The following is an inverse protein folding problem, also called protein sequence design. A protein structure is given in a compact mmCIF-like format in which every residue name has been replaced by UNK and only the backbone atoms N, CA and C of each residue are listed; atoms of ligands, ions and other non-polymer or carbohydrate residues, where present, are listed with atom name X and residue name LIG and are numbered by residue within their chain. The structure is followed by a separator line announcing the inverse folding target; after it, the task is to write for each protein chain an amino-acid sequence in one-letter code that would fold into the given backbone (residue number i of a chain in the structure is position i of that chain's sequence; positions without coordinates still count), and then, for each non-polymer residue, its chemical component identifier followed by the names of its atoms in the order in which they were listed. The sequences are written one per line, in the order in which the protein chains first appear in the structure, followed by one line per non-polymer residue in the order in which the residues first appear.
data_IF_800907511456
#
_entry.id   IF_800907511456
#
_cell.length_a   1.000
_cell.length_b   1.000
_cell.length_c   1.000
_cell.angle_alpha   90.00
_cell.angle_beta   90.00
_cell.angle_gamma   90.00
#
_symmetry.space_group_name_H-M   'P 1'
#
loop_
_entity.id
_entity.type
_entity.pdbx_description
1 polymer ?
#
# COMPACT_ATOMS: atom_id res chain seq x y z
N UNK A 1 -9.07 4.19 17.54
CA UNK A 1 -8.35 4.83 16.51
C UNK A 1 -10.32 5.38 16.33
N UNK A 2 -11.26 4.79 16.36
CA UNK A 2 -12.62 4.96 15.87
C UNK A 2 -13.00 5.97 16.35
N UNK A 3 -12.93 6.51 17.67
CA UNK A 3 -12.95 7.42 18.79
C UNK A 3 -12.98 9.36 18.46
N UNK A 4 -11.62 9.31 18.03
CA UNK A 4 -10.87 10.43 17.17
C UNK A 4 -12.28 11.52 16.91
N UNK A 5 -12.99 11.09 15.93
CA UNK A 5 -13.95 11.56 14.81
C UNK A 5 -14.55 12.24 15.99
N UNK A 6 -15.68 10.84 16.46
CA UNK A 6 -16.80 12.33 17.28
C UNK A 6 -15.98 12.96 18.67
N UNK A 7 -15.16 12.71 19.33
CA UNK A 7 -14.02 13.34 20.14
C UNK A 7 -13.89 15.15 19.32
N UNK A 8 -13.35 15.45 18.11
CA UNK A 8 -13.30 16.12 17.54
C UNK A 8 -14.56 16.81 17.19
N UNK A 9 -15.40 16.35 16.79
CA UNK A 9 -17.32 16.79 16.66
C UNK A 9 -18.06 17.26 18.06
N UNK A 10 -17.50 17.02 19.30
CA UNK A 10 -17.85 17.37 20.12
C UNK A 10 -17.12 18.42 21.07
N UNK A 11 -16.22 18.01 21.11
CA UNK A 11 -14.90 19.26 20.80
C UNK A 11 -15.43 20.72 20.58
N UNK A 12 -15.73 20.65 19.05
CA UNK A 12 -15.84 22.13 18.40
C UNK A 12 -17.05 22.10 18.16
N UNK A 13 -18.15 21.43 18.83
CA UNK A 13 -20.03 21.79 18.68
C UNK A 13 -19.83 21.80 17.28
N UNK A 14 -19.97 21.06 16.40
CA UNK A 14 -20.41 20.21 15.04
C UNK A 14 -21.11 18.84 14.88
N UNK A 15 -22.22 19.30 14.89
CA UNK A 15 -22.62 17.60 14.88
C UNK A 15 -22.37 16.79 13.66
N UNK A 16 -22.03 15.53 13.74
CA UNK A 16 -21.87 14.40 12.54
C UNK A 16 -22.95 14.61 11.78
N UNK A 17 -22.43 14.86 10.08
CA UNK A 17 -23.21 15.15 9.27
C UNK A 17 -24.17 13.56 8.86
N UNK A 18 -25.47 14.01 8.66
CA UNK A 18 -25.91 12.57 8.36
C UNK A 18 -26.03 12.49 7.23
N UNK A 19 -26.12 13.19 5.89
CA UNK A 19 -25.15 13.14 4.52
C UNK A 19 -24.80 13.96 4.15
N UNK A 20 -23.51 13.93 2.92
CA UNK A 20 -22.73 14.77 1.96
C UNK A 20 -23.13 14.54 0.90
N UNK A 21 -22.87 15.58 0.09
CA UNK A 21 -23.40 15.72 -1.28
C UNK A 21 -24.43 14.18 -2.07
N UNK A 22 -25.43 14.39 -1.04
CA UNK A 22 -26.43 13.47 -1.04
C UNK A 22 -26.50 12.24 -0.69
N UNK A 23 -25.08 11.60 -0.46
CA UNK A 23 -24.82 9.96 -0.10
C UNK A 23 -24.85 9.92 1.28
N UNK A 24 -25.99 9.35 1.97
CA UNK A 24 -26.04 8.82 3.45
C UNK A 24 -24.75 8.32 3.92
N UNK A 25 -24.86 8.96 5.01
CA UNK A 25 -23.26 8.54 5.98
C UNK A 25 -23.92 7.49 6.91
N UNK A 26 -22.95 6.51 7.59
CA UNK A 26 -22.74 5.21 8.24
C UNK A 26 -23.18 6.36 9.84
N UNK A 27 -23.44 5.83 10.56
CA UNK A 27 -22.92 6.06 12.00
C UNK A 27 -21.83 5.84 12.25
N UNK A 28 -21.19 6.74 13.29
CA UNK A 28 -19.68 6.82 14.03
C UNK A 28 -20.43 5.74 15.00
N UNK A 29 -19.20 4.96 15.02
CA UNK A 29 -19.56 3.78 15.88
C UNK A 29 -18.31 3.95 16.90
N UNK A 30 -17.29 4.71 17.24
CA UNK A 30 -16.53 4.75 18.11
C UNK A 30 -17.03 6.36 19.09
N UNK A 31 -16.45 6.09 20.24
CA UNK A 31 -17.07 6.93 21.30
C UNK A 31 -16.59 8.17 21.54
N UNK A 32 -16.71 9.14 22.00
CA UNK A 32 -15.83 10.83 21.98
C UNK A 32 -15.47 10.22 23.47
N UNK A 33 -13.94 11.09 23.36
CA UNK A 33 -13.09 11.05 24.65
C UNK A 33 -13.01 12.10 25.23
N UNK A 34 -14.15 13.21 24.68
CA UNK A 34 -13.65 14.46 25.18
C UNK A 34 -14.29 14.28 26.71
N UNK A 35 -14.68 13.44 27.34
CA UNK A 35 -15.23 13.23 28.59
C UNK A 35 -13.78 13.14 29.60
N UNK A 36 -12.50 13.03 28.90
CA UNK A 36 -10.98 12.82 29.73
C UNK A 36 -10.38 14.44 29.80
N UNK A 37 -11.52 15.71 28.41
CA UNK A 37 -10.60 17.08 28.72
C UNK A 37 -10.84 17.50 30.25
N UNK A 38 -12.33 16.88 31.38
CA UNK A 38 -12.89 17.43 32.72
C UNK A 38 -11.98 16.69 33.72
N UNK A 39 -11.04 17.70 34.05
CA UNK A 39 -10.48 17.17 35.01
C UNK A 39 -11.54 16.03 36.60
N UNK A 40 -12.52 16.54 36.50
CA UNK A 40 -13.42 16.01 37.54
C UNK A 40 -13.87 14.58 36.84
N UNK A 41 -13.71 14.42 35.80
CA UNK A 41 -13.68 12.84 35.63
C UNK A 41 -12.70 11.87 35.12
N UNK A 42 -11.30 12.28 35.69
CA UNK A 42 -10.24 11.74 35.89
C UNK A 42 -10.36 9.93 36.26
N UNK A 43 -11.09 9.47 36.70
CA UNK A 43 -11.60 8.34 37.21
C UNK A 43 -12.69 7.68 36.75
N UNK A 44 -13.41 8.62 35.77
CA UNK A 44 -14.76 8.10 35.24
C UNK A 44 -13.87 6.44 34.35
N UNK A 45 -15.29 5.69 34.46
CA UNK A 45 -14.57 4.93 33.53
C UNK A 45 -14.91 5.15 32.36
N UNK A 46 -13.67 4.36 31.20
CA UNK A 46 -13.98 4.41 29.70
C UNK A 46 -15.60 3.81 29.42
N UNK A 47 -16.31 4.82 28.51
CA UNK A 47 -17.31 4.45 28.10
C UNK A 47 -17.34 3.41 27.03
N UNK A 48 -16.28 3.51 26.25
CA UNK A 48 -15.65 2.24 25.15
C UNK A 48 -15.79 0.65 25.49
N UNK A 49 -16.60 0.19 25.76
CA UNK A 49 -16.64 -1.28 26.14
C UNK A 49 -16.21 -2.42 25.22
N UNK A 50 -16.68 -2.54 24.55
CA UNK A 50 -16.50 -3.23 22.96
C UNK A 50 -15.30 -3.33 21.86
N UNK A 51 -14.74 -3.88 21.68
CA UNK A 51 -14.00 -3.57 20.28
C UNK A 51 -13.53 -4.89 19.53
N UNK A 52 -13.99 -4.93 18.57
CA UNK A 52 -13.85 -6.44 17.41
C UNK A 52 -12.28 -5.61 16.71
N UNK A 53 -11.48 -6.68 16.40
CA UNK A 53 -10.61 -6.69 15.57
C UNK A 53 -10.69 -8.15 14.43
N UNK A 54 -10.44 -7.48 13.64
CA UNK A 54 -10.40 -8.68 12.03
C UNK A 54 -9.15 -8.39 11.37
N UNK A 55 -8.14 -8.94 11.04
CA UNK A 55 -7.75 -9.03 9.49
C UNK A 55 -7.05 -10.09 9.33
N UNK A 56 -7.56 -10.36 7.97
CA UNK A 56 -6.57 -11.74 7.09
C UNK A 56 -7.36 -12.87 7.63
N UNK A 57 -8.49 -13.39 8.42
CA UNK A 57 -9.50 -14.26 8.96
C UNK A 57 -8.99 -14.06 10.39
N UNK A 58 -7.93 -13.13 11.04
CA UNK A 58 -7.26 -13.24 12.10
C UNK A 58 -8.17 -12.39 13.05
N UNK A 59 -8.73 -13.14 14.20
CA UNK A 59 -9.77 -12.35 14.65
C UNK A 59 -9.96 -12.03 16.21
N UNK A 60 -10.24 -11.09 16.80
CA UNK A 60 -10.10 -11.11 18.40
C UNK A 60 -11.63 -9.92 18.55
N UNK A 61 -11.65 -10.00 20.20
CA UNK A 61 -12.66 -8.92 20.66
C UNK A 61 -12.48 -8.51 21.76
N UNK A 62 -12.11 -7.28 22.62
CA UNK A 62 -12.10 -6.72 23.52
C UNK A 62 -13.72 -6.67 24.58
N UNK A 63 -13.68 -6.85 25.24
CA UNK A 63 -14.94 -6.75 26.26
C UNK A 63 -14.86 -6.63 27.68
N UNK A 64 -14.72 -4.91 27.74
CA UNK A 64 -14.96 -4.83 29.59
C UNK A 64 -14.01 -5.51 30.18
N UNK A 65 -12.69 -5.40 29.62
CA UNK A 65 -11.54 -6.17 30.38
C UNK A 65 -11.14 -7.16 30.53
N UNK A 66 -12.27 -8.29 29.33
CA UNK A 66 -11.65 -9.78 29.01
C UNK A 66 -11.46 -9.05 27.20
N UNK A 67 -10.06 -9.87 26.94
CA UNK A 67 -9.83 -10.30 25.62
C UNK A 67 -9.84 -11.29 24.67
N UNK A 68 -10.58 -11.58 24.28
CA UNK A 68 -10.62 -13.16 23.28
C UNK A 68 -9.56 -12.85 22.01
N UNK A 69 -8.55 -13.25 21.81
CA UNK A 69 -7.35 -13.54 20.72
C UNK A 69 -7.91 -15.08 19.86
N UNK A 70 -7.71 -14.66 18.55
CA UNK A 70 -7.47 -16.03 17.72
C UNK A 70 -6.14 -16.22 17.50
N UNK A 71 -5.51 -17.69 18.01
CA UNK A 71 -3.66 -17.86 17.59
C UNK A 71 -3.44 -17.61 16.36
N UNK A 72 -2.77 -16.92 15.33
CA UNK A 72 -2.37 -17.00 13.91
C UNK A 72 -1.91 -18.08 14.01
N UNK A 73 -2.43 -18.41 12.48
CA UNK A 73 -1.83 -19.94 12.53
C UNK A 73 -0.18 -19.47 10.75
N UNK A 74 -0.43 -18.65 10.71
CA UNK A 74 0.41 -18.30 9.90
C UNK A 74 1.26 -16.83 10.72
N UNK A 75 2.56 -16.58 10.73
CA UNK A 75 3.91 -15.50 10.53
C UNK A 75 2.72 -14.21 9.77
N UNK A 76 2.97 -13.27 10.42
CA UNK A 76 2.45 -11.95 9.21
C UNK A 76 3.70 -12.18 7.85
N UNK A 77 4.87 -12.37 8.19
CA UNK A 77 5.60 -12.38 7.10
C UNK A 77 5.54 -13.18 6.24
N UNK A 78 5.09 -14.59 6.58
CA UNK A 78 4.60 -15.74 5.58
C UNK A 78 3.18 -15.14 4.48
N UNK A 79 3.59 -14.41 3.15
CA UNK A 79 2.51 -14.51 2.79
C UNK A 79 2.26 -15.63 1.68
N UNK A 80 2.69 -16.37 1.27
CA UNK A 80 2.54 -18.00 0.30
C UNK A 80 1.85 -19.13 1.23
N UNK A 81 2.14 -18.54 3.02
CA UNK A 81 1.39 -19.69 3.48
C UNK A 81 0.00 -20.06 2.81
N UNK A 82 -0.87 -21.60 3.17
CA UNK A 82 -1.98 -21.91 3.06
C UNK A 82 -2.83 -21.11 3.71
N UNK A 83 -4.57 -20.96 2.69
CA UNK A 83 -5.04 -20.02 3.11
C UNK A 83 -5.74 -21.12 4.33
N UNK A 84 -6.45 -20.50 5.27
CA UNK A 84 -7.56 -21.31 6.24
C UNK A 84 -9.06 -21.19 5.98
N UNK A 85 -9.38 -22.21 5.47
CA UNK A 85 -10.61 -22.23 4.38
C UNK A 85 -11.94 -21.50 5.30
N UNK A 86 -11.53 -22.39 6.83
CA UNK A 86 -12.92 -22.49 7.48
C UNK A 86 -12.67 -21.07 8.41
N UNK A 87 -12.26 -19.82 8.33
CA UNK A 87 -11.31 -19.20 9.76
C UNK A 87 -12.33 -18.63 10.92
N UNK A 88 -13.98 -18.79 10.07
CA UNK A 88 -14.78 -18.69 11.16
C UNK A 88 -14.66 -20.04 12.61
N UNK A 89 -14.13 -20.99 12.22
CA UNK A 89 -14.02 -22.35 12.97
C UNK A 89 -12.97 -22.99 13.01
N UNK A 90 -11.40 -22.83 12.22
CA UNK A 90 -10.36 -22.97 12.32
C UNK A 90 -9.18 -22.75 13.36
N UNK A 91 -9.48 -21.20 13.86
CA UNK A 91 -8.57 -20.71 15.05
C UNK A 91 -8.99 -21.34 16.35
N UNK A 92 -7.82 -21.49 17.01
CA UNK A 92 -7.49 -21.97 18.45
C UNK A 92 -7.70 -20.32 18.53
N UNK A 93 -8.47 -20.35 19.82
CA UNK A 93 -8.48 -19.18 20.84
C UNK A 93 -8.04 -19.03 22.25
N UNK A 94 -7.50 -17.72 22.33
CA UNK A 94 -6.85 -18.03 23.89
C UNK A 94 -7.89 -17.05 24.81
N UNK A 95 -7.73 -16.70 25.83
CA UNK A 95 -8.53 -15.48 26.71
C UNK A 95 -7.82 -14.98 27.64
N UNK A 96 -7.42 -13.90 27.86
CA UNK A 96 -7.06 -13.29 28.64
C UNK A 96 -7.71 -11.83 29.11
N UNK A 97 -7.42 -11.99 30.73
CA UNK A 97 -8.01 -10.19 31.67
C UNK A 97 -7.25 -9.61 31.65
N UNK A 98 -7.36 -8.46 30.57
CA UNK A 98 -6.14 -7.44 30.09
C UNK A 98 -6.22 -6.05 31.33
N UNK A 99 -7.47 -6.13 32.34
CA UNK A 99 -7.09 -5.30 33.39
C UNK A 99 -6.09 -6.03 34.66
N UNK A 100 -6.20 -7.19 34.52
CA UNK A 100 -5.01 -7.63 35.57
C UNK A 100 -3.75 -8.02 35.16
N UNK A 101 -3.64 -8.87 33.82
CA UNK A 101 -2.68 -8.60 33.02
C UNK A 101 -2.61 -7.95 31.33
N UNK A 102 -2.26 -7.35 31.41
CA UNK A 102 -2.11 -5.83 30.12
C UNK A 102 -1.23 -6.64 29.21
N UNK A 103 -0.35 -7.43 29.45
CA UNK A 103 0.61 -8.17 28.66
C UNK A 103 0.02 -9.42 27.88
N UNK A 104 -1.08 -9.75 28.13
CA UNK A 104 -1.58 -11.30 27.47
C UNK A 104 -0.89 -12.39 27.95
N UNK A 105 0.03 -12.57 28.33
CA UNK A 105 1.03 -13.64 29.03
C UNK A 105 0.28 -14.42 29.58
N UNK A 106 -0.93 -14.84 30.28
CA UNK A 106 -0.93 -15.77 30.92
C UNK A 106 -2.93 -16.59 30.68
N UNK A 107 -2.66 -17.43 29.54
CA UNK A 107 -4.04 -17.81 28.81
C UNK A 107 -5.13 -18.55 29.64
N UNK A 108 -6.13 -18.10 29.84
CA UNK A 108 -7.20 -18.22 31.08
C UNK A 108 -8.65 -19.09 30.03
N UNK A 109 -8.13 -19.23 28.88
CA UNK A 109 -9.26 -20.12 27.89
C UNK A 109 -9.79 -21.37 28.74
N UNK A 110 -9.16 -22.17 28.93
CA UNK A 110 -9.54 -23.50 29.54
C UNK A 110 -10.03 -23.65 30.92
N UNK A 111 -9.48 -22.37 31.75
CA UNK A 111 -10.35 -22.48 33.05
C UNK A 111 -11.54 -21.54 33.05
N UNK A 112 -12.19 -20.79 31.72
CA UNK A 112 -13.11 -19.92 31.40
C UNK A 112 -13.87 -20.24 30.44
N UNK A 113 -14.51 -21.70 29.91
CA UNK A 113 -14.60 -22.08 28.65
C UNK A 113 -15.93 -21.32 28.46
N UNK A 114 -16.97 -21.07 29.60
CA UNK A 114 -18.03 -20.66 29.44
C UNK A 114 -17.64 -18.84 28.78
N UNK A 115 -16.83 -18.25 29.49
CA UNK A 115 -16.64 -16.64 28.97
C UNK A 115 -15.83 -16.53 27.60
N UNK A 116 -15.22 -17.75 27.20
CA UNK A 116 -14.83 -17.92 26.02
C UNK A 116 -15.40 -17.92 24.81
N UNK A 117 -16.83 -19.00 25.34
CA UNK A 117 -17.84 -19.13 24.20
C UNK A 117 -18.81 -17.68 24.31
N UNK A 118 -18.94 -16.88 25.55
CA UNK A 118 -19.77 -15.56 25.52
C UNK A 118 -19.14 -14.72 24.56
N UNK A 119 -17.79 -14.65 24.82
CA UNK A 119 -16.79 -13.67 23.98
C UNK A 119 -16.97 -14.42 22.58
N UNK A 120 -16.98 -14.92 22.22
CA UNK A 120 -17.37 -15.51 21.08
C UNK A 120 -18.55 -15.23 20.19
N UNK A 121 -19.16 -15.34 21.03
CA UNK A 121 -20.72 -15.08 20.26
C UNK A 121 -21.11 -13.48 20.15
N UNK A 122 -20.50 -12.76 21.06
CA UNK A 122 -20.43 -11.41 21.21
C UNK A 122 -19.39 -10.84 20.05
N UNK A 123 -18.51 -11.36 19.32
CA UNK A 123 -17.65 -11.40 18.38
C UNK A 123 -18.30 -11.73 17.20
N UNK A 124 -18.87 -12.55 17.10
CA UNK A 124 -19.59 -12.96 15.54
C UNK A 124 -20.92 -11.86 15.62
N UNK A 125 -21.52 -11.37 16.62
CA UNK A 125 -22.41 -10.56 17.02
C UNK A 125 -21.54 -9.39 16.22
N UNK A 126 -20.82 -8.60 16.63
CA UNK A 126 -20.57 -7.32 16.00
C UNK A 126 -19.94 -7.40 14.81
N UNK A 127 -19.63 -8.48 14.59
CA UNK A 127 -19.30 -9.34 12.97
C UNK A 127 -20.29 -8.79 12.22
N UNK A 128 -21.51 -9.29 12.35
CA UNK A 128 -22.66 -9.57 11.99
C UNK A 128 -22.95 -7.78 11.94
N UNK A 129 -22.95 -7.23 12.73
CA UNK A 129 -23.63 -6.04 12.62
C UNK A 129 -22.48 -5.21 12.13
N UNK A 130 -21.85 -5.17 11.65
CA UNK A 130 -20.86 -4.23 10.93
C UNK A 130 -20.15 -4.86 9.55
N UNK A 131 -20.93 -5.81 9.20
CA UNK A 131 -20.49 -6.52 7.79
C UNK A 131 -19.28 -7.33 7.66
N UNK A 132 -18.73 -7.59 8.90
CA UNK A 132 -17.06 -7.82 8.54
C UNK A 132 -17.63 -9.48 7.62
N UNK A 133 -18.46 -10.05 8.15
CA UNK A 133 -19.15 -11.50 7.36
C UNK A 133 -19.54 -11.50 5.95
N UNK A 134 -18.72 -12.82 5.41
CA UNK A 134 -17.85 -13.56 5.63
C UNK A 134 -16.63 -13.52 5.70
N UNK A 135 -15.77 -14.13 6.39
CA UNK A 135 -14.28 -14.13 7.16
C UNK A 135 -13.46 -14.96 6.13
N UNK A 136 -12.60 -13.79 5.32
CA UNK A 136 -11.93 -14.10 4.54
C UNK A 136 -10.19 -13.99 4.91
N UNK A 137 -9.94 -15.76 5.25
CA UNK A 137 -8.16 -15.89 5.33
C UNK A 137 -7.16 -15.83 4.14
N UNK A 138 -7.39 -15.50 2.74
CA UNK A 138 -6.60 -15.45 2.00
C UNK A 138 -5.39 -14.12 2.38
N UNK A 139 -4.30 -14.45 2.00
CA UNK A 139 -3.42 -13.21 1.67
C UNK A 139 -2.99 -13.11 0.56
N UNK A 140 -1.77 -14.00 0.21
CA UNK A 140 -0.98 -13.38 -1.65
C UNK A 140 -2.37 -13.41 -2.60
N UNK A 141 -3.75 -14.34 -2.34
CA UNK A 141 -4.57 -14.47 -3.29
C UNK A 141 -5.28 -12.84 -3.32
N UNK A 142 -5.03 -12.35 -2.18
CA UNK A 142 -6.13 -11.18 -2.29
C UNK A 142 -5.82 -9.69 -2.90
N UNK A 143 -4.44 -9.97 -3.02
CA UNK A 143 -3.52 -9.07 -3.58
C UNK A 143 -4.03 -9.05 -4.72
N UNK A 144 -4.11 -9.83 -5.77
CA UNK A 144 -4.31 -10.29 -7.07
C UNK A 144 -5.95 -10.36 -7.10
N UNK A 145 -6.69 -9.75 -6.43
CA UNK A 145 -8.34 -10.40 -6.85
C UNK A 145 -8.52 -9.03 -7.27
N UNK A 146 -9.18 -8.75 -8.30
CA UNK A 146 -9.60 -7.71 -9.00
C UNK A 146 -10.39 -6.91 -8.08
N UNK A 147 -10.31 -5.58 -8.46
CA UNK A 147 -11.28 -4.41 -7.42
C UNK A 147 -11.97 -3.53 -8.63
N UNK A 148 -12.94 -2.91 -8.14
CA UNK A 148 -13.32 -1.85 -9.15
C UNK A 148 -12.27 -0.41 -8.86
N UNK A 149 -11.84 -0.62 -10.62
CA UNK A 149 -10.49 0.29 -10.54
C UNK A 149 -10.95 1.10 -12.48
N UNK A 150 -10.90 2.29 -12.00
CA UNK A 150 -11.10 2.89 -13.40
C UNK A 150 -10.44 2.59 -13.88
N UNK A 151 -8.74 2.42 -13.99
CA UNK A 151 -8.00 2.18 -15.30
C UNK A 151 -7.61 0.82 -15.33
N UNK A 152 -8.68 0.07 -14.23
CA UNK A 152 -8.26 -1.22 -15.11
C UNK A 152 -8.31 -1.54 -16.68
N UNK A 153 -7.25 -2.51 -16.85
CA UNK A 153 -6.47 -3.24 -18.07
C UNK A 153 -6.05 -2.15 -18.84
N UNK A 154 -6.30 -0.53 -18.72
CA UNK A 154 -5.42 0.43 -19.32
C UNK A 154 -3.91 0.05 -19.15
N UNK A 155 -3.24 0.16 -20.58
CA UNK A 155 -1.71 -0.14 -20.40
C UNK A 155 -0.85 1.32 -20.98
N UNK A 156 -1.60 1.93 -21.08
CA UNK A 156 -1.10 3.07 -21.90
C UNK A 156 -1.66 4.79 -21.11
N UNK A 157 -0.66 5.63 -20.09
CA UNK A 157 -1.63 6.96 -19.44
C UNK A 157 -0.35 7.78 -19.87
N UNK A 158 -1.34 9.15 -20.54
CA UNK A 158 -0.77 10.03 -21.15
C UNK A 158 -1.32 11.16 -20.11
N UNK A 159 -0.59 11.88 -19.90
CA UNK A 159 -0.23 13.44 -19.54
C UNK A 159 -0.12 14.14 -20.17
N UNK A 160 -0.28 15.62 -20.60
CA UNK A 160 -0.19 16.78 -21.17
C UNK A 160 -0.39 17.91 -20.47
N UNK A 161 -0.04 18.09 -19.19
CA UNK A 161 -0.27 18.72 -18.61
C UNK A 161 0.42 18.47 -16.96
N UNK A 162 1.02 19.34 -15.95
CA UNK A 162 1.01 19.31 -15.04
C UNK A 162 -0.41 18.49 -13.87
N UNK A 163 -0.14 17.53 -13.42
CA UNK A 163 -0.76 17.13 -12.63
C UNK A 163 -0.61 16.77 -10.52
N UNK A 164 -0.77 17.32 -10.23
CA UNK A 164 -0.36 16.62 -8.70
C UNK A 164 -1.55 16.16 -8.12
N UNK A 165 -1.01 15.26 -6.83
CA UNK A 165 -2.02 14.24 -5.82
C UNK A 165 -2.67 13.47 -6.52
N UNK A 166 -2.42 12.97 -7.25
CA UNK A 166 -2.93 11.55 -7.90
C UNK A 166 -2.82 10.53 -6.65
N UNK A 167 -3.95 9.90 -6.34
CA UNK A 167 -3.81 8.77 -5.23
C UNK A 167 -3.36 7.94 -6.48
N UNK A 168 -3.03 6.53 -5.93
CA UNK A 168 -2.43 5.10 -6.54
C UNK A 168 -3.45 4.77 -7.38
N UNK A 169 -4.87 4.91 -6.83
CA UNK A 169 -5.93 4.12 -7.30
C UNK A 169 -6.36 4.04 -8.82
N UNK A 170 -5.32 5.35 -9.16
CA UNK A 170 -5.71 5.89 -10.66
C UNK A 170 -4.26 6.57 -11.46
N UNK A 171 -3.05 6.58 -10.62
CA UNK A 171 -2.25 6.00 -10.86
C UNK A 171 -1.55 4.55 -11.70
N UNK A 172 -0.54 4.55 -13.11
CA UNK A 172 0.22 3.34 -13.78
C UNK A 172 0.96 3.12 -12.36
N UNK A 173 0.82 1.73 -12.03
CA UNK A 173 1.77 0.64 -11.46
C UNK A 173 2.54 0.18 -12.24
N UNK A 174 3.81 0.25 -11.48
CA UNK A 174 5.46 0.22 -11.95
C UNK A 174 5.68 -1.20 -11.23
N UNK A 175 5.05 -1.84 -10.26
CA UNK A 175 5.58 -2.95 -9.25
C UNK A 175 5.56 -4.23 -10.55
N UNK A 176 6.17 -5.16 -10.90
CA UNK A 176 6.37 -6.12 -10.77
C UNK A 176 5.63 -6.39 -12.67
N UNK A 177 6.42 -5.31 -13.42
CA UNK A 177 6.16 -5.49 -14.90
C UNK A 177 6.93 -4.58 -16.15
N UNK A 178 7.33 -4.82 -16.86
CA UNK A 178 8.06 -4.01 -17.80
C UNK A 178 7.69 -2.45 -18.09
N UNK A 179 8.03 -1.53 -18.52
CA UNK A 179 7.16 -0.25 -18.16
C UNK A 179 8.19 1.12 -19.18
N UNK A 180 7.89 1.44 -20.28
CA UNK A 180 8.42 2.75 -20.65
C UNK A 180 8.24 3.90 -20.19
N UNK A 181 8.45 5.11 -19.22
CA UNK A 181 8.16 6.29 -19.38
C UNK A 181 8.85 7.10 -20.30
N UNK A 182 8.11 7.96 -21.12
CA UNK A 182 8.51 8.87 -22.07
C UNK A 182 8.33 10.27 -21.94
N UNK A 183 8.73 11.15 -21.56
CA UNK A 183 8.37 12.75 -20.98
C UNK A 183 9.14 13.40 -22.37
N UNK A 184 8.64 14.37 -22.80
CA UNK A 184 8.62 15.46 -23.25
C UNK A 184 8.67 16.71 -22.95
N UNK A 185 9.57 17.30 -22.74
CA UNK A 185 9.92 18.50 -22.04
C UNK A 185 10.65 19.61 -22.49
N UNK A 186 10.68 21.24 -22.27
CA UNK A 186 11.28 21.92 -22.68
C UNK A 186 11.95 22.21 -21.54
N UNK A 187 12.94 22.96 -21.80
CA UNK A 187 14.36 23.08 -20.95
C UNK A 187 14.35 24.76 -21.00
N UNK A 188 14.43 25.55 -19.96
CA UNK A 188 14.39 27.31 -20.09
C UNK A 188 16.12 27.43 -20.10
N UNK A 189 16.49 28.35 -20.69
CA UNK A 189 17.38 29.20 -20.76
C UNK A 189 18.72 29.19 -19.37
N UNK A 190 17.91 29.05 -18.10
CA UNK A 190 18.81 28.98 -17.27
C UNK A 190 18.92 27.54 -16.94
N UNK A 191 18.38 26.42 -17.76
CA UNK A 191 19.03 25.47 -17.03
C UNK A 191 17.49 24.82 -16.83
N UNK A 192 17.31 22.82 -16.64
CA UNK A 192 15.82 22.86 -15.99
C UNK A 192 16.42 22.26 -14.53
N UNK A 193 15.19 22.33 -13.80
CA UNK A 193 15.19 21.88 -12.34
C UNK A 193 13.99 21.21 -12.16
N UNK A 194 13.82 20.54 -11.22
CA UNK A 194 12.33 19.79 -10.58
C UNK A 194 12.25 18.58 -11.61
N UNK A 195 10.90 18.21 -10.74
CA UNK A 195 10.24 16.73 -11.14
C UNK A 195 9.09 16.81 -12.00
N UNK A 196 10.02 15.73 -13.11
CA UNK A 196 9.07 15.43 -14.30
C UNK A 196 7.59 14.33 -14.22
N UNK A 197 7.92 13.41 -13.58
CA UNK A 197 7.29 12.68 -13.09
C UNK A 197 7.62 11.89 -11.90
N UNK A 198 6.94 11.36 -10.89
CA UNK A 198 7.13 10.79 -9.70
C UNK A 198 6.18 10.07 -8.97
N UNK A 199 6.08 9.06 -8.42
CA UNK A 199 5.25 8.42 -7.51
C UNK A 199 6.26 7.91 -6.36
N UNK A 200 5.75 8.26 -5.63
CA UNK A 200 6.10 7.80 -3.47
C UNK A 200 7.62 9.02 -3.09
N UNK A 201 8.02 8.67 -2.04
CA UNK A 201 8.61 9.35 -1.53
C UNK A 201 9.75 9.08 -0.94
N UNK A 202 10.40 9.16 0.69
CA UNK A 202 11.22 9.47 1.25
C UNK A 202 11.22 7.91 1.72
N UNK A 203 10.10 7.04 1.97
CA UNK A 203 9.99 5.43 2.24
C UNK A 203 9.52 4.75 1.26
N UNK A 204 9.70 5.23 -0.29
CA UNK A 204 9.64 4.27 -1.40
C UNK A 204 9.32 5.05 -2.43
N UNK A 205 9.35 4.51 -3.31
CA UNK A 205 9.14 5.12 -5.09
C UNK A 205 9.71 5.58 -5.82
N UNK A 206 9.51 5.71 -7.18
CA UNK A 206 10.18 6.71 -7.97
C UNK A 206 10.21 7.84 -8.63
N UNK A 207 10.80 8.73 -9.53
CA UNK A 207 11.43 9.59 -9.61
C UNK A 207 12.00 9.80 -11.54
N UNK A 208 11.39 10.68 -12.58
CA UNK A 208 12.48 10.91 -13.25
C UNK A 208 12.38 12.29 -13.40
N UNK A 209 13.24 13.64 -12.93
CA UNK A 209 13.73 14.81 -12.41
C UNK A 209 15.15 15.25 -13.06
N UNK A 210 14.93 16.58 -12.97
CA UNK A 210 16.00 17.32 -13.63
C UNK A 210 16.54 17.49 -12.25
N UNK A 211 18.29 17.03 -11.81
CA UNK A 211 19.05 18.03 -10.71
C UNK A 211 20.11 18.54 -11.15
N UNK A 212 20.45 19.94 -11.10
CA UNK A 212 21.03 20.79 -11.54
C UNK A 212 21.18 20.76 -12.78
N UNK A 213 19.88 20.38 -14.00
CA UNK A 213 19.95 20.36 -15.17
C UNK A 213 20.10 18.77 -15.92
N UNK A 214 20.99 18.03 -14.97
CA UNK A 214 21.09 16.78 -15.20
C UNK A 214 20.09 15.79 -15.07
N UNK A 215 19.37 14.90 -15.96
CA UNK A 215 18.43 13.77 -16.40
C UNK A 215 18.41 12.48 -15.31
N UNK A 216 18.00 12.19 -14.24
CA UNK A 216 17.91 11.62 -13.23
C UNK A 216 16.62 10.52 -13.05
N UNK A 217 16.80 9.45 -13.12
CA UNK A 217 15.88 8.48 -12.85
C UNK A 217 16.16 7.51 -11.63
N UNK A 218 15.63 7.68 -10.21
CA UNK A 218 15.34 6.60 -8.91
C UNK A 218 14.44 6.23 -8.76
N UNK A 219 14.81 5.05 -8.35
CA UNK A 219 13.98 4.25 -7.64
C UNK A 219 14.65 4.58 -5.81
N UNK A 220 13.69 4.89 -5.06
CA UNK A 220 13.89 4.28 -3.67
C UNK A 220 13.28 2.86 -3.08
N UNK A 221 13.92 2.11 -3.05
CA UNK A 221 13.22 0.36 -3.53
C UNK A 221 12.78 0.32 -1.21
N UNK A 222 12.40 1.28 -0.78
CA UNK A 222 11.52 1.31 0.97
C UNK A 222 12.75 1.20 1.49
N UNK A 223 13.92 2.20 1.43
CA UNK A 223 14.30 3.07 2.18
C UNK A 223 15.89 1.78 2.23
N UNK A 224 15.46 0.40 1.71
CA UNK A 224 16.65 -0.30 1.94
C UNK A 224 17.72 -0.34 1.25
N UNK A 225 17.43 0.58 -0.18
CA UNK A 225 18.46 0.99 -1.05
C UNK A 225 18.48 2.23 -2.15
N UNK A 226 18.49 2.88 -2.67
CA UNK A 226 18.52 3.80 -3.53
C UNK A 226 19.18 3.34 -5.33
N UNK A 227 18.53 2.93 -6.43
CA UNK A 227 18.98 2.66 -7.91
C UNK A 227 18.88 4.06 -8.42
N UNK A 228 19.47 4.43 -9.10
CA UNK A 228 20.13 5.60 -9.47
C UNK A 228 20.55 5.58 -11.19
N UNK A 229 20.31 5.86 -11.85
CA UNK A 229 20.51 6.14 -13.19
C UNK A 229 20.64 7.76 -13.93
N UNK A 230 21.55 8.34 -13.93
CA UNK A 230 22.14 9.54 -14.24
C UNK A 230 22.62 9.94 -15.79
N UNK A 231 21.93 11.02 -16.17
CA UNK A 231 22.97 11.70 -17.17
C UNK A 231 24.18 12.34 -17.27
N UNK A 232 25.16 12.17 -17.78
CA UNK A 232 26.49 12.97 -17.13
C UNK A 232 26.37 14.06 -17.43
N UNK A 233 25.36 15.07 -18.18
CA UNK A 233 25.94 16.58 -18.47
C UNK A 233 24.81 16.82 -18.37
N UNK A 234 24.37 18.23 -17.97
CA UNK A 234 23.42 19.26 -18.07
C UNK A 234 22.32 19.23 -19.41
N UNK A 235 21.44 19.38 -19.41
CA UNK A 235 20.28 19.66 -20.69
C UNK A 235 20.87 20.83 -20.80
N UNK A 236 21.14 21.20 -22.46
CA UNK A 236 21.02 22.42 -22.60
C UNK A 236 19.18 22.87 -22.87
N UNK A 237 19.54 24.31 -22.90
CA UNK A 237 18.38 25.15 -23.28
C UNK A 237 17.23 24.46 -24.28
N UNK A 238 16.18 24.31 -24.49
CA UNK A 238 15.69 23.77 -25.87
C UNK A 238 14.60 22.53 -25.11
N UNK A 239 14.44 21.41 -26.64
CA UNK A 239 13.33 20.72 -26.29
C UNK A 239 14.10 19.38 -26.28
N UNK A 240 14.04 18.29 -25.19
CA UNK A 240 14.63 17.36 -25.04
C UNK A 240 13.37 16.56 -24.88
N UNK A 241 14.01 15.10 -25.37
CA UNK A 241 12.60 13.58 -24.73
C UNK A 241 13.31 12.92 -24.22
N UNK A 242 13.55 13.07 -22.69
CA UNK A 242 13.30 11.55 -22.08
C UNK A 242 12.88 10.56 -21.55
N UNK A 243 13.54 9.58 -21.82
CA UNK A 243 12.93 8.05 -22.07
C UNK A 243 13.20 7.03 -20.99
N UNK A 244 12.70 6.22 -20.07
CA UNK A 244 13.51 5.20 -18.82
C UNK A 244 12.40 4.05 -19.51
N UNK A 245 12.90 3.09 -19.70
CA UNK A 245 12.93 1.82 -20.16
C UNK A 245 13.00 0.92 -19.07
N UNK A 246 12.22 0.17 -18.01
CA UNK A 246 12.48 -0.91 -17.50
C UNK A 246 12.00 -2.40 -18.31
N UNK A 247 12.97 -3.57 -18.01
CA UNK A 247 12.97 -4.88 -18.33
C UNK A 247 12.72 -5.80 -17.13
N UNK A 248 11.40 -6.13 -16.83
CA UNK A 248 11.43 -6.76 -15.73
C UNK A 248 11.73 -8.17 -15.84
N UNK A 249 12.45 -9.13 -15.28
CA UNK A 249 12.68 -10.02 -15.29
C UNK A 249 12.02 -11.34 -14.63
N UNK A 250 10.79 -10.99 -13.76
CA UNK A 250 9.86 -11.71 -13.03
C UNK A 250 8.52 -11.81 -14.30
N UNK A 251 7.85 -12.88 -13.24
CA UNK A 251 6.36 -13.35 -13.67
C UNK A 251 5.34 -12.34 -13.57
N UNK A 252 5.85 -11.40 -12.53
CA UNK A 252 4.53 -10.11 -12.43
C UNK A 252 3.84 -10.83 -11.32
N UNK A 253 2.57 -9.85 -11.23
CA UNK A 253 1.95 -10.13 -10.00
C UNK A 253 0.81 -11.73 -10.71
N UNK A 254 0.62 -12.41 -11.61
CA UNK A 254 -0.21 -13.28 -12.00
C UNK A 254 0.14 -14.41 -11.14
N UNK A 255 1.24 -14.73 -10.71
CA UNK A 255 1.55 -15.57 -9.86
C UNK A 255 0.98 -16.00 -8.87
N UNK A 256 0.77 -14.57 -8.21
CA UNK A 256 -0.50 -14.44 -6.58
C UNK A 256 -1.68 -15.31 -6.87
N UNK A 257 -2.31 -15.20 -7.81
CA UNK A 257 -3.75 -15.75 -7.90
C UNK A 257 -3.36 -17.48 -7.66
N UNK A 258 -1.75 -18.56 -8.38
CA UNK A 258 -1.43 -19.60 -7.74
C UNK A 258 -0.69 -19.84 -6.33
N UNK A 259 -1.38 -18.52 -5.39
CA UNK A 259 -0.70 -18.77 -4.47
C UNK A 259 0.83 -18.18 -4.24
N UNK A 260 1.41 -17.45 -5.55
CA UNK A 260 2.95 -17.83 -5.34
C UNK A 260 3.55 -16.49 -5.28
N UNK A 261 4.86 -16.22 -4.69
CA UNK A 261 5.50 -15.02 -4.57
C UNK A 261 6.21 -15.14 -5.69
N UNK A 262 6.42 -16.25 -6.41
CA UNK A 262 7.82 -16.61 -7.24
C UNK A 262 8.18 -15.29 -8.42
N UNK A 263 6.38 -14.65 -8.31
CA UNK A 263 7.02 -13.61 -9.96
C UNK A 263 7.32 -12.21 -9.26
N UNK A 264 6.86 -11.73 -8.34
CA UNK A 264 7.19 -10.53 -7.77
C UNK A 264 8.49 -10.01 -6.82
N UNK A 265 8.86 -9.01 -6.82
CA UNK A 265 9.88 -8.26 -6.39
C UNK A 265 11.01 -8.54 -7.07
N UNK A 266 11.38 -8.95 -8.08
CA UNK A 266 12.36 -10.22 -8.93
C UNK A 266 13.14 -8.99 -9.60
N UNK A 267 14.51 -8.80 -10.60
CA UNK A 267 15.28 -7.96 -10.80
C UNK A 267 14.70 -7.40 -12.48
N UNK A 268 15.20 -6.41 -12.81
CA UNK A 268 15.07 -6.01 -13.78
C UNK A 268 16.14 -4.61 -14.10
N UNK A 269 16.08 -4.88 -15.70
CA UNK A 269 17.18 -3.68 -16.27
C UNK A 269 16.83 -2.33 -16.61
N UNK A 270 17.35 -1.65 -15.87
CA UNK A 270 16.84 -0.10 -16.38
C UNK A 270 17.77 0.64 -17.48
N UNK A 271 17.46 1.24 -18.54
CA UNK A 271 17.70 2.25 -19.29
C UNK A 271 17.43 3.91 -19.17
N UNK A 272 18.17 4.59 -19.09
CA UNK A 272 17.70 6.11 -19.13
C UNK A 272 18.32 6.55 -20.25
N UNK A 273 17.59 6.99 -21.60
CA UNK A 273 17.85 7.24 -22.68
C UNK A 273 17.51 9.09 -22.86
N UNK A 274 18.65 9.86 -23.28
CA UNK A 274 18.05 11.08 -23.71
C UNK A 274 18.56 11.86 -25.23
N UNK A 275 17.21 12.27 -25.67
CA UNK A 275 17.00 12.30 -27.29
C UNK A 275 17.69 11.43 -28.06
N UNK A 276 17.28 10.13 -27.50
CA UNK A 276 17.55 8.74 -28.57
C UNK A 276 19.08 8.51 -28.03
N UNK A 277 19.67 8.85 -27.26
CA UNK A 277 21.05 8.41 -26.75
C UNK A 277 20.79 7.64 -25.36
N UNK A 278 21.31 6.24 -25.15
CA UNK A 278 21.23 6.06 -23.88
C UNK A 278 22.80 6.32 -23.27
N UNK A 279 21.98 7.05 -21.90
CA UNK A 279 23.15 7.74 -20.86
C UNK A 279 24.00 7.00 -19.31
N UNK A 280 22.75 5.54 -19.42
CA UNK A 280 22.78 4.86 -17.93
C UNK A 280 22.06 3.68 -18.32
N UNK A 281 22.78 2.48 -18.04
CA UNK A 281 22.14 1.48 -18.32
C UNK A 281 22.39 0.53 -16.64
N UNK A 282 21.38 0.27 -15.78
CA UNK A 282 21.79 -0.80 -14.71
C UNK A 282 20.43 -1.73 -14.44
N UNK A 283 21.23 -3.07 -13.60
CA UNK A 283 20.41 -3.93 -13.08
C UNK A 283 19.69 -3.02 -11.74
N UNK A 284 18.32 -3.33 -11.47
CA UNK A 284 17.88 -3.22 -9.98
C UNK A 284 17.76 -5.08 -9.66
N UNK A 285 18.67 -5.70 -8.94
CA UNK A 285 18.49 -6.77 -8.63
C UNK A 285 17.19 -7.32 -7.41
N UNK A 286 16.62 -6.49 -7.21
CA UNK A 286 15.15 -6.73 -6.25
C UNK A 286 14.59 -5.55 -6.58
N UNK A 287 13.35 -5.25 -7.17
CA UNK A 287 11.93 -4.65 -7.42
C UNK A 287 11.14 -4.34 -6.23
N UNK A 288 10.47 -3.45 -5.73
CA UNK A 288 9.31 -3.26 -4.95
C UNK A 288 8.27 -4.43 -4.85
N UNK A 289 7.98 -5.23 -3.84
CA UNK A 289 7.25 -6.27 -4.72
C UNK A 289 5.63 -5.91 -4.29
N UNK A 290 4.99 -5.16 -3.79
CA UNK A 290 3.63 -5.73 -3.23
C UNK A 290 2.93 -3.96 -3.45
N UNK A 291 3.67 -3.07 -2.70
CA UNK A 291 2.74 -1.67 -2.43
C UNK A 291 4.20 -0.78 -2.57
N UNK A 292 3.47 0.29 -2.84
CA UNK A 292 4.09 2.11 -2.45
C UNK A 292 3.33 2.56 -1.73
N UNK A 293 4.41 3.89 -1.29
CA UNK A 293 3.63 4.05 0.56
C UNK A 293 2.54 4.52 -0.14
N UNK A 294 1.03 4.30 0.88
CA UNK A 294 -0.22 4.98 0.71
C UNK A 294 -0.42 6.46 0.76
N UNK A 295 0.65 6.89 1.58
CA UNK A 295 0.46 8.45 1.97
C UNK A 295 1.37 9.23 1.20
N UNK A 296 1.90 8.48 -0.17
CA UNK A 296 2.40 9.29 -1.15
C UNK A 296 1.79 9.72 -2.53
N UNK A 297 2.25 9.98 -4.04
CA UNK A 297 1.15 10.86 -4.49
C UNK A 297 2.00 10.46 -6.14
N UNK A 298 1.07 10.54 -7.21
CA UNK A 298 1.69 10.11 -8.46
C UNK A 298 1.83 11.59 -9.15
N UNK A 299 2.61 12.18 -9.21
CA UNK A 299 2.54 13.10 -9.81
C UNK A 299 3.20 13.72 -10.72
N UNK A 300 3.07 14.50 -11.79
CA UNK A 300 3.91 15.29 -12.85
C UNK A 300 3.76 16.42 -12.90
N UNK A 301 5.47 16.87 -13.61
CA UNK A 301 5.99 17.88 -13.40
C UNK A 301 6.02 18.60 -11.55
N UNK A 302 5.69 18.43 -10.87
CA UNK A 302 6.62 19.04 -9.37
C UNK A 302 6.09 17.13 -8.42
N UNK A 303 6.76 17.56 -7.53
CA UNK A 303 6.67 16.18 -6.52
C UNK A 303 6.32 17.24 -4.73
N UNK A 304 4.76 17.14 -4.38
CA UNK A 304 4.07 17.53 -3.56
C UNK A 304 4.04 16.82 -2.29
N UNK A 305 5.00 15.73 -1.97
CA UNK A 305 4.85 14.88 -0.75
C UNK A 305 6.05 14.92 -0.23
N UNK A 306 6.90 14.31 -0.16
CA UNK A 306 8.61 14.27 0.43
C UNK A 306 9.58 13.38 -1.01
N UNK A 307 10.18 14.21 -0.63
CA UNK A 307 11.04 13.92 -1.26
C UNK A 307 11.75 12.47 -1.48
N UNK A 308 12.55 11.65 -2.95
CA UNK A 308 12.79 10.63 -2.99
C UNK A 308 13.94 10.47 -2.24
N UNK A 309 14.67 11.19 -2.43
CA UNK A 309 16.53 11.39 -1.97
C UNK A 309 16.03 12.89 -1.23
N UNK A 310 16.16 13.14 0.14
CA UNK A 310 16.50 14.11 0.99
C UNK A 310 17.81 14.84 0.33
N UNK A 311 18.85 14.30 -0.17
CA UNK A 311 20.24 15.11 -0.56
C UNK A 311 20.17 15.55 -1.98
N UNK A 312 19.20 15.37 -2.26
CA UNK A 312 19.06 16.09 -4.43
C UNK A 312 18.04 16.88 -4.19
N UNK A 313 17.06 16.94 -3.53
CA UNK A 313 15.84 18.07 -3.45
C UNK A 313 14.88 18.11 -2.30
N UNK A 314 14.13 19.44 -1.75
CA UNK A 314 13.55 19.55 -1.07
C UNK A 314 12.25 19.65 -1.50
N UNK A 315 10.80 19.90 -1.07
CA UNK A 315 9.58 19.56 -1.48
C UNK A 315 9.53 21.36 -1.06
N UNK A 316 8.27 22.07 -2.30
CA UNK A 316 7.64 21.48 -3.32
C UNK A 316 8.90 21.92 -4.24
N UNK A 317 9.14 20.59 -5.27
CA UNK A 317 10.40 20.23 -6.25
C UNK A 317 10.00 20.64 -7.45
N UNK A 318 8.81 21.54 -8.16
CA UNK A 318 8.40 21.74 -8.82
C UNK A 318 9.47 22.02 -10.48
N UNK A 319 9.09 21.52 -11.72
CA UNK A 319 9.77 21.87 -12.80
C UNK A 319 9.79 22.96 -13.14
N UNK A 320 11.30 24.05 -13.01
CA UNK A 320 11.20 25.05 -13.73
C UNK A 320 10.81 24.96 -15.24
N UNK A 321 10.77 24.30 -16.28
CA UNK A 321 10.50 23.70 -17.78
C UNK A 321 9.43 23.46 -17.67
N UNK A 322 8.99 22.67 -19.37
CA UNK A 322 7.23 22.76 -19.13
C UNK A 322 7.41 21.05 -19.62
N UNK A 323 6.43 20.94 -18.98
CA UNK A 323 6.33 18.92 -19.13
C UNK A 323 5.03 19.10 -20.29
N UNK A 324 5.32 19.19 -21.40
CA UNK A 324 4.91 18.81 -22.94
C UNK A 324 3.59 17.66 -23.08
N UNK A 325 4.28 16.33 -22.24
CA UNK A 325 4.18 15.23 -22.57
C UNK A 325 4.59 14.18 -21.68
N UNK A 326 4.20 13.81 -20.38
CA UNK A 326 4.37 12.51 -20.29
C UNK A 326 3.51 11.17 -20.63
N UNK A 327 4.16 9.94 -21.55
CA UNK A 327 3.26 8.65 -21.39
C UNK A 327 4.00 7.36 -20.37
N UNK A 328 3.15 6.99 -19.86
CA UNK A 328 3.68 5.50 -19.35
C UNK A 328 3.05 4.54 -19.86
N UNK A 329 3.99 3.57 -20.42
CA UNK A 329 3.35 2.85 -20.93
C UNK A 329 3.74 0.97 -20.13
N UNK A 330 2.92 -0.04 -20.16
CA UNK A 330 3.16 -1.00 -18.89
C UNK A 330 2.81 -2.04 -19.92
N UNK A 331 4.68 -2.76 -20.14
CA UNK A 331 3.92 -4.06 -20.36
C UNK A 331 4.10 -5.45 -19.37
N UNK A 332 2.92 -5.62 -18.73
CA UNK A 332 2.83 -6.99 -17.79
C UNK A 332 3.12 -8.00 -18.81
N UNK A 333 4.23 -8.70 -17.67
CA UNK A 333 4.50 -10.35 -18.15
C UNK A 333 3.30 -11.15 -18.32
N UNK A 334 2.72 -12.14 -19.48
CA UNK A 334 2.00 -12.88 -19.54
C UNK A 334 2.81 -14.20 -19.10
N UNK A 335 1.64 -14.99 -18.00
CA UNK A 335 2.13 -16.56 -17.95
C UNK A 335 1.47 -17.57 -18.67
N UNK A 336 2.66 -18.43 -19.06
CA UNK A 336 2.37 -19.03 -20.52
C UNK A 336 1.63 -20.34 -19.53
N UNK A 337 1.37 -22.04 -20.90
CA UNK A 337 0.69 -22.26 -19.94
C UNK A 337 1.63 -23.38 -19.20
N UNK A 338 2.81 -23.53 -19.70
CA UNK A 338 3.84 -24.30 -18.91
C UNK A 338 4.27 -22.97 -17.49
N UNK A 339 4.29 -22.19 -17.48
CA UNK A 339 4.18 -21.56 -15.79
C UNK A 339 2.81 -21.75 -15.28
N UNK A 340 1.68 -21.41 -15.66
CA UNK A 340 0.55 -22.17 -15.12
C UNK A 340 0.56 -23.44 -13.90
N UNK A 341 1.12 -24.15 -15.04
CA UNK A 341 1.53 -25.81 -14.62
C UNK A 341 2.22 -25.88 -13.76
N UNK A 342 3.43 -24.97 -13.62
CA UNK A 342 4.69 -24.95 -12.85
C UNK A 342 4.28 -24.57 -11.06
N UNK A 343 3.03 -23.61 -11.36
CA UNK A 343 2.94 -23.17 -10.13
C UNK A 343 2.01 -24.04 -9.87
N UNK A 344 0.41 -24.13 -10.66
CA UNK A 344 -0.43 -25.46 -9.94
C UNK A 344 0.45 -26.58 -9.08
N UNK A 345 1.39 -26.91 -9.64
CA UNK A 345 2.11 -28.61 -9.42
C UNK A 345 3.08 -28.32 -8.24
N UNK A 346 3.53 -26.72 -7.87
CA UNK A 346 3.75 -26.13 -6.61
C UNK A 346 2.68 -26.02 -5.47
N UNK A 347 1.65 -25.70 -6.05
CA UNK A 347 0.54 -25.45 -4.94
C UNK A 347 0.35 -26.84 -4.63
N UNK A 348 0.07 -27.98 -5.42
CA UNK A 348 -0.14 -29.60 -4.85
C UNK A 348 0.79 -29.69 -3.87
N UNK A 349 2.08 -29.67 -4.53
CA UNK A 349 3.45 -30.30 -3.61
C UNK A 349 3.55 -29.85 -1.98
N UNK A 350 3.33 -28.54 -1.91
CA UNK A 350 3.04 -27.73 -0.86
C UNK A 350 2.09 -28.07 0.07
N UNK A 351 0.94 -28.55 -0.28
CA UNK A 351 -0.36 -29.22 0.03
C UNK A 351 -0.07 -30.49 0.78
N UNK A 352 1.01 -31.40 -0.33
CA UNK A 352 0.82 -32.85 0.42
C UNK A 352 2.04 -33.17 1.31
N UNK A 353 3.06 -31.94 1.18
CA UNK A 353 4.04 -32.24 2.07
C UNK A 353 3.30 -31.78 3.65
N UNK A 354 3.06 -31.84 4.28
CA UNK A 354 1.95 -31.73 5.77
C UNK A 354 1.44 -32.75 6.10
#
# INVERSE_FOLDING_TARGET
MIDIVPTLLEATGIPAPVTIDGIAQKPIEGVSLAYTFDKAKADAPSPHRTQYFEMMGVQGIYNDGWMLSAIPQRAPWDLAGNAVPNPASAFKFELYDVKNDWTQMNDLAAANATKVQEMRDLMFGEFAKYQVLPLDASAATRLASPRPSVTAGRREFTYTMPVAHLAESVAPSLLNTSYTITADVDVPQGGGEGVVVTYGGRYGGYGLYLLKGKPVFLWNVLGIGMVRWEGGEALAPGKHTLKFDFKYDGLGFATLAFNSVSGIGQSGTGTLTVDGKAVATKKMERTVPIILPIDETFDIGEDSGTPLDDRDYQVPFAFTGKVNKVTVALDPPKLTAEDEKKLMDGVRLARDAK
#
